data_IF_340103724615
#
_entry.id   IF_340103724615
#
_cell.length_a   1.000
_cell.length_b   1.000
_cell.length_c   1.000
_cell.angle_alpha   90.00
_cell.angle_beta   90.00
_cell.angle_gamma   90.00
#
_symmetry.space_group_name_H-M   'P 1'
#
loop_
_entity.id
_entity.type
_entity.pdbx_description
1 polymer ?
#
# COMPACT_ATOMS: atom_id res chain seq x y z
N UNK A 1 -4.48 13.56 -8.52
CA UNK A 1 -2.59 12.48 -7.83
C UNK A 1 -1.70 12.95 -8.03
N UNK A 2 -1.34 12.65 -6.45
CA UNK A 2 0.32 13.34 -6.11
C UNK A 2 1.15 12.58 -7.73
N UNK A 3 1.58 13.77 -8.24
CA UNK A 3 3.09 13.35 -8.61
C UNK A 3 4.22 13.64 -8.06
N UNK A 4 4.34 12.83 -7.10
CA UNK A 4 5.16 12.41 -6.54
C UNK A 4 6.43 11.39 -6.99
N UNK A 5 7.43 12.05 -6.86
CA UNK A 5 8.78 11.36 -7.68
C UNK A 5 9.91 12.26 -7.49
N UNK A 6 11.09 11.55 -7.08
CA UNK A 6 12.33 11.34 -6.74
C UNK A 6 13.40 11.18 -8.03
N UNK A 7 14.70 12.10 -7.86
CA UNK A 7 15.76 11.88 -9.28
C UNK A 7 16.95 11.68 -8.66
N UNK A 8 18.22 11.38 -9.53
CA UNK A 8 19.61 11.47 -9.22
C UNK A 8 19.70 10.98 -10.09
N UNK A 9 21.10 11.90 -10.89
CA UNK A 9 22.27 11.69 -11.66
C UNK A 9 22.81 10.87 -11.90
N UNK A 10 23.36 9.86 -12.88
CA UNK A 10 24.01 8.65 -12.76
C UNK A 10 25.47 9.21 -12.86
N UNK A 11 26.45 8.59 -12.75
CA UNK A 11 28.20 8.60 -12.97
C UNK A 11 28.59 7.61 -13.70
N UNK A 12 30.07 7.44 -14.28
CA UNK A 12 30.69 5.97 -14.65
C UNK A 12 30.03 5.18 -13.87
N UNK A 13 29.51 3.52 -15.05
CA UNK A 13 29.37 2.54 -14.00
C UNK A 13 30.55 2.01 -13.61
N UNK A 14 30.93 1.18 -12.43
CA UNK A 14 31.82 0.28 -11.92
C UNK A 14 32.15 -0.77 -12.82
N UNK A 15 31.09 -1.33 -13.37
CA UNK A 15 30.96 -2.58 -14.99
C UNK A 15 29.53 -2.76 -15.61
N UNK A 16 29.39 -2.16 -16.45
CA UNK A 16 28.92 -1.87 -17.52
C UNK A 16 27.73 -3.28 -17.72
N UNK A 17 28.63 -4.21 -17.71
CA UNK A 17 28.14 -6.07 -17.68
C UNK A 17 26.93 -6.61 -16.97
N UNK A 18 26.92 -5.56 -15.79
CA UNK A 18 26.43 -6.58 -14.49
C UNK A 18 25.56 -6.00 -14.05
N UNK A 19 24.54 -5.64 -13.49
CA UNK A 19 23.82 -4.97 -12.14
C UNK A 19 22.22 -5.78 -11.16
N UNK A 20 22.09 -5.65 -10.50
CA UNK A 20 20.88 -5.97 -9.50
C UNK A 20 20.25 -4.74 -9.37
N UNK A 21 18.47 -4.82 -9.40
CA UNK A 21 17.38 -4.07 -8.98
C UNK A 21 16.86 -4.59 -7.89
N UNK A 22 16.81 -3.89 -6.48
CA UNK A 22 15.88 -4.84 -5.55
C UNK A 22 15.11 -4.18 -4.90
N UNK A 23 13.53 -4.38 -4.88
CA UNK A 23 12.56 -3.32 -4.33
C UNK A 23 11.24 -4.32 -4.08
N UNK A 24 11.13 -3.87 -2.78
CA UNK A 24 9.51 -3.94 -2.40
C UNK A 24 8.88 -3.01 -2.81
N UNK A 25 7.69 -3.72 -3.26
CA UNK A 25 6.42 -2.77 -3.82
C UNK A 25 4.97 -3.15 -3.43
N UNK A 26 4.46 -2.13 -3.05
CA UNK A 26 3.17 -2.11 -2.59
C UNK A 26 2.01 -1.16 -3.87
N UNK A 27 1.29 -1.42 -4.50
CA UNK A 27 0.20 -0.97 -5.29
C UNK A 27 -1.20 -0.51 -4.21
N UNK A 28 -1.48 0.61 -4.77
CA UNK A 28 -2.77 1.15 -3.97
C UNK A 28 -3.86 0.55 -5.13
N UNK A 29 -3.57 0.70 -6.06
CA UNK A 29 -4.73 0.10 -7.03
C UNK A 29 -4.07 -0.11 -8.57
N UNK A 30 -4.92 -1.06 -8.97
CA UNK A 30 -4.67 -1.42 -10.56
C UNK A 30 -5.30 -0.20 -11.75
N UNK A 31 -4.58 0.34 -12.46
CA UNK A 31 -4.53 1.61 -13.45
C UNK A 31 -5.00 1.11 -14.63
N UNK A 32 -4.95 -0.05 -15.42
CA UNK A 32 -4.92 -0.44 -16.49
C UNK A 32 -3.94 0.17 -17.15
N UNK A 33 -2.92 1.04 -16.35
CA UNK A 33 -1.90 1.62 -17.74
C UNK A 33 -0.30 1.37 -16.70
N UNK A 34 0.25 1.80 -17.28
CA UNK A 34 2.19 1.92 -16.51
C UNK A 34 1.89 2.23 -15.36
N UNK A 35 3.00 1.83 -14.64
CA UNK A 35 3.76 2.81 -13.24
C UNK A 35 4.92 2.66 -13.19
N UNK A 36 5.76 3.60 -12.93
CA UNK A 36 7.05 3.69 -12.88
C UNK A 36 7.51 3.34 -11.64
N UNK A 37 8.88 2.21 -11.97
CA UNK A 37 9.24 2.45 -10.03
C UNK A 37 10.42 2.92 -10.19
N UNK A 38 11.40 2.14 -11.13
CA UNK A 38 12.90 2.83 -11.49
C UNK A 38 12.71 3.27 -12.90
N UNK A 39 13.01 3.71 -13.22
CA UNK A 39 13.34 4.60 -14.63
C UNK A 39 14.49 5.25 -15.15
N UNK A 40 14.79 5.94 -16.27
CA UNK A 40 15.80 6.34 -16.76
C UNK A 40 15.46 6.67 -18.41
N UNK A 41 16.22 7.72 -18.85
CA UNK A 41 16.04 7.96 -20.43
C UNK A 41 17.48 6.75 -20.71
N UNK A 42 17.67 6.22 -21.74
CA UNK A 42 18.48 5.25 -22.37
C UNK A 42 19.17 6.02 -23.73
N UNK A 43 20.25 5.95 -24.28
CA UNK A 43 21.18 6.68 -25.69
C UNK A 43 20.15 6.61 -26.66
N UNK A 44 19.35 8.47 -26.67
CA UNK A 44 19.03 8.24 -27.86
C UNK A 44 17.54 8.80 -27.33
N UNK A 45 16.39 8.17 -28.25
CA UNK A 45 15.26 8.56 -27.65
C UNK A 45 13.97 7.63 -27.33
N UNK A 46 15.14 6.93 -26.46
CA UNK A 46 14.01 5.95 -25.37
C UNK A 46 13.61 5.82 -23.95
N UNK A 47 12.96 7.00 -23.69
CA UNK A 47 12.00 7.63 -22.73
C UNK A 47 11.69 6.27 -21.36
N UNK A 48 11.73 5.38 -22.03
CA UNK A 48 10.73 4.04 -21.10
C UNK A 48 11.72 3.06 -20.63
N UNK A 49 12.69 3.42 -20.63
CA UNK A 49 14.06 2.39 -20.15
C UNK A 49 13.54 2.49 -18.52
N UNK A 50 13.64 0.86 -17.81
CA UNK A 50 13.84 0.92 -16.05
C UNK A 50 12.39 -0.21 -16.14
N UNK A 51 12.33 -0.32 -14.61
CA UNK A 51 11.36 -1.14 -14.13
C UNK A 51 9.64 -0.63 -13.78
N UNK A 52 8.80 -1.23 -13.83
CA UNK A 52 7.69 -1.41 -14.12
C UNK A 52 6.48 -1.82 -13.61
N UNK A 53 5.81 -1.79 -13.08
CA UNK A 53 4.25 -2.47 -12.90
C UNK A 53 3.50 -2.37 -14.61
N UNK A 54 3.70 -3.52 -15.43
CA UNK A 54 3.05 -2.90 -16.74
C UNK A 54 1.46 -3.11 -16.50
N UNK A 55 0.61 -2.39 -17.49
CA UNK A 55 -0.67 -2.19 -17.53
C UNK A 55 -1.89 -3.22 -17.55
N UNK A 56 -1.09 -4.73 -17.28
CA UNK A 56 -1.82 -5.95 -17.75
C UNK A 56 -1.48 -6.58 -15.97
N UNK A 57 -0.78 -5.87 -15.12
CA UNK A 57 -0.50 -5.87 -13.85
C UNK A 57 0.02 -7.17 -13.67
N UNK A 58 1.73 -7.13 -14.76
CA UNK A 58 2.36 -7.81 -14.78
C UNK A 58 3.72 -6.81 -13.99
N UNK A 59 5.29 -7.38 -14.25
CA UNK A 59 6.30 -6.84 -13.67
C UNK A 59 6.62 -6.83 -15.25
N UNK A 60 7.32 -5.32 -15.81
CA UNK A 60 7.87 -5.03 -17.13
C UNK A 60 9.00 -4.77 -16.86
N UNK A 61 10.20 -5.12 -17.66
CA UNK A 61 11.54 -4.37 -17.83
C UNK A 61 11.54 -3.93 -18.92
N UNK A 62 12.22 -2.84 -19.35
CA UNK A 62 12.06 -2.09 -20.63
C UNK A 62 14.26 -1.64 -20.19
N UNK A 63 14.58 -2.28 -21.63
CA UNK A 63 16.05 -1.65 -22.04
C UNK A 63 15.79 -1.33 -22.90
N UNK A 64 17.21 -0.30 -23.25
CA UNK A 64 17.73 -0.44 -24.85
C UNK A 64 18.96 -1.06 -25.13
N UNK A 65 18.49 -1.85 -27.08
CA UNK A 65 19.67 -2.47 -27.50
C UNK A 65 20.34 -1.66 -28.37
N UNK A 66 20.02 -0.42 -28.65
CA UNK A 66 20.84 -0.05 -29.35
C UNK A 66 20.47 1.64 -29.00
N UNK A 67 20.71 2.61 -29.48
CA UNK A 67 19.94 4.49 -29.61
C UNK A 67 18.73 4.28 -29.76
N UNK A 68 18.12 3.41 -30.49
CA UNK A 68 16.80 3.65 -30.98
C UNK A 68 15.80 2.42 -30.98
N UNK A 69 16.22 1.14 -30.54
CA UNK A 69 15.71 0.20 -29.98
C UNK A 69 15.64 -0.04 -28.41
N UNK A 70 14.09 -0.43 -28.32
CA UNK A 70 13.81 -0.84 -27.08
C UNK A 70 13.47 -2.26 -27.30
N UNK A 71 14.30 -3.02 -26.12
CA UNK A 71 13.35 -4.20 -25.51
C UNK A 71 12.83 -4.49 -24.64
N UNK A 72 11.83 -5.24 -24.22
CA UNK A 72 11.04 -5.60 -23.62
C UNK A 72 10.99 -7.44 -22.96
N UNK A 73 11.36 -7.41 -21.74
CA UNK A 73 10.73 -8.45 -21.08
C UNK A 73 9.35 -8.04 -19.62
N UNK A 74 8.69 -8.86 -19.87
CA UNK A 74 7.56 -9.05 -19.03
C UNK A 74 7.38 -10.07 -18.42
N UNK A 75 6.53 -10.68 -17.09
CA UNK A 75 6.03 -12.13 -16.70
C UNK A 75 5.03 -12.27 -17.48
N UNK A 76 4.60 -13.18 -17.34
CA UNK A 76 3.26 -14.13 -17.84
C UNK A 76 2.26 -13.87 -16.34
N UNK A 77 2.60 -13.80 -15.10
CA UNK A 77 2.07 -13.63 -13.60
C UNK A 77 1.75 -12.41 -13.84
N UNK A 78 0.67 -12.58 -13.21
CA UNK A 78 0.08 -11.41 -12.95
C UNK A 78 -0.32 -10.60 -11.36
N UNK A 79 0.02 -9.29 -10.93
CA UNK A 79 0.11 -9.35 -9.50
C UNK A 79 -0.91 -8.27 -9.18
N UNK A 80 -2.20 -8.71 -8.38
CA UNK A 80 -3.27 -8.16 -8.44
C UNK A 80 -3.59 -7.98 -7.36
N UNK A 81 -3.14 -8.34 -5.86
CA UNK A 81 -3.07 -8.06 -4.61
C UNK A 81 -2.88 -6.75 -4.33
N UNK A 82 -3.81 -5.55 -4.14
CA UNK A 82 -3.27 -4.28 -3.83
C UNK A 82 -2.70 -4.05 -2.14
N UNK A 83 -3.37 -5.15 -1.36
CA UNK A 83 -2.25 -4.82 -0.14
C UNK A 83 -1.72 -6.06 0.44
N UNK A 84 -0.96 -6.16 -1.31
CA UNK A 84 0.13 -7.37 -0.81
C UNK A 84 2.03 -6.31 -0.92
N UNK A 85 3.07 -6.78 -0.21
CA UNK A 85 3.53 -6.40 -1.45
C UNK A 85 4.62 -7.16 -1.64
N UNK A 86 5.20 -6.53 -2.71
CA UNK A 86 6.02 -8.08 -3.70
C UNK A 86 6.89 -7.04 -3.72
N UNK A 87 8.20 -8.67 -3.41
CA UNK A 87 9.69 -8.02 -3.45
C UNK A 87 9.99 -8.57 -4.85
N UNK A 88 10.55 -7.43 -6.00
CA UNK A 88 10.72 -7.34 -7.29
C UNK A 88 12.27 -7.80 -7.41
N UNK A 89 13.15 -8.51 -7.31
CA UNK A 89 14.60 -8.71 -8.38
C UNK A 89 14.95 -8.61 -9.49
N UNK A 90 15.45 -8.28 -10.38
CA UNK A 90 16.02 -8.16 -11.39
C UNK A 90 17.58 -8.30 -11.40
N UNK A 91 18.02 -9.04 -12.53
CA UNK A 91 19.61 -9.25 -12.23
C UNK A 91 19.99 -9.05 -13.91
N UNK A 92 21.05 -8.38 -14.30
CA UNK A 92 21.74 -8.47 -15.54
C UNK A 92 23.28 -8.54 -15.51
N UNK A 93 23.37 -10.01 -16.16
CA UNK A 93 24.87 -10.14 -16.43
C UNK A 93 24.97 -10.40 -18.03
N UNK A 94 25.64 -9.58 -19.03
CA UNK A 94 26.24 -9.73 -20.41
C UNK A 94 27.15 -10.60 -20.75
N UNK A 95 27.93 -11.14 -19.52
CA UNK A 95 28.91 -12.14 -20.32
C UNK A 95 28.33 -13.99 -20.06
N UNK A 96 26.89 -13.98 -19.39
CA UNK A 96 26.20 -14.90 -19.55
C UNK A 96 25.34 -15.08 -21.14
N UNK A 97 25.10 -16.25 -21.66
CA UNK A 97 24.52 -16.63 -23.10
C UNK A 97 22.95 -16.87 -23.16
N UNK A 98 22.05 -16.43 -23.92
CA UNK A 98 20.99 -16.51 -24.31
C UNK A 98 19.86 -15.40 -23.59
N UNK A 99 19.12 -16.39 -22.72
CA UNK A 99 17.81 -15.55 -21.87
C UNK A 99 18.71 -15.20 -20.26
N UNK A 100 19.74 -16.41 -20.40
CA UNK A 100 20.08 -16.10 -18.67
C UNK A 100 21.20 -15.14 -18.56
N UNK A 101 21.09 -13.56 -19.68
CA UNK A 101 21.70 -12.61 -19.44
C UNK A 101 20.53 -11.59 -18.27
N UNK A 102 19.55 -11.68 -18.49
CA UNK A 102 18.20 -11.20 -17.93
C UNK A 102 17.77 -12.03 -16.69
N UNK A 103 17.58 -12.12 -15.77
CA UNK A 103 16.59 -12.44 -14.64
C UNK A 103 15.61 -12.15 -13.96
N UNK A 104 14.62 -12.56 -13.80
CA UNK A 104 13.31 -11.54 -12.60
C UNK A 104 13.17 -12.67 -11.81
N UNK A 105 13.40 -12.23 -10.10
CA UNK A 105 12.34 -12.73 -9.51
C UNK A 105 11.20 -11.99 -9.31
N UNK A 106 10.17 -12.74 -8.37
CA UNK A 106 9.26 -11.74 -7.79
C UNK A 106 8.72 -12.75 -6.42
N UNK A 107 8.84 -12.36 -5.20
CA UNK A 107 9.30 -13.09 -4.00
C UNK A 107 9.55 -14.24 -3.64
N UNK A 108 11.09 -14.18 -4.30
CA UNK A 108 12.02 -15.13 -3.95
C UNK A 108 11.82 -16.29 -5.12
N UNK A 109 10.99 -16.13 -5.89
CA UNK A 109 10.79 -16.72 -7.21
C UNK A 109 11.25 -16.46 -8.45
N UNK A 110 12.14 -17.06 -9.18
CA UNK A 110 12.78 -16.79 -10.38
C UNK A 110 11.33 -17.17 -11.46
N UNK A 111 11.34 -15.93 -12.14
CA UNK A 111 9.94 -16.76 -13.30
C UNK A 111 11.09 -16.89 -14.55
N UNK A 112 9.93 -17.52 -15.22
CA UNK A 112 10.34 -18.59 -16.13
C UNK A 112 9.20 -18.81 -17.58
N UNK A 113 8.30 -17.98 -16.79
CA UNK A 113 7.80 -17.87 -18.27
C UNK A 113 7.19 -16.27 -18.51
N UNK A 114 7.19 -15.99 -19.37
CA UNK A 114 7.10 -15.03 -20.08
C UNK A 114 6.53 -13.97 -21.10
N UNK A 115 5.54 -13.14 -21.54
CA UNK A 115 4.39 -12.82 -22.56
C UNK A 115 5.81 -11.81 -23.62
N UNK A 116 6.83 -10.90 -22.80
CA UNK A 116 7.47 -10.28 -24.27
C UNK A 116 8.77 -11.01 -23.46
N UNK A 117 9.69 -11.77 -24.06
CA UNK A 117 11.09 -12.42 -24.04
C UNK A 117 12.21 -11.84 -24.55
N UNK A 118 12.97 -10.37 -24.41
CA UNK A 118 13.95 -9.79 -25.22
C UNK A 118 15.00 -9.86 -24.22
N UNK A 119 15.38 -11.22 -23.40
CA UNK A 119 16.17 -11.12 -22.29
C UNK A 119 17.61 -11.26 -23.01
N UNK A 120 17.48 -12.26 -24.13
CA UNK A 120 18.46 -12.61 -24.88
C UNK A 120 19.23 -11.25 -25.62
N UNK A 121 18.97 -10.25 -25.64
CA UNK A 121 19.07 -9.18 -26.16
C UNK A 121 20.01 -8.30 -25.37
N UNK A 122 19.65 -8.14 -24.02
CA UNK A 122 20.29 -7.50 -22.94
C UNK A 122 21.86 -7.24 -23.38
N UNK A 123 22.31 -5.86 -23.30
CA UNK A 123 23.54 -5.70 -23.98
C UNK A 123 24.37 -4.81 -22.87
N UNK A 124 23.83 -4.84 -21.44
CA UNK A 124 24.55 -3.69 -20.24
C UNK A 124 24.29 -2.72 -20.22
N UNK A 125 24.43 -1.90 -19.31
CA UNK A 125 23.84 -0.62 -17.96
C UNK A 125 24.56 0.50 -19.15
N UNK A 126 25.41 0.56 -19.73
CA UNK A 126 25.75 2.18 -20.55
C UNK A 126 24.28 2.38 -21.67
N UNK A 127 23.47 1.80 -22.34
CA UNK A 127 22.29 2.03 -22.70
C UNK A 127 20.99 1.73 -21.92
N UNK A 128 21.22 1.27 -20.71
CA UNK A 128 19.85 1.41 -19.80
C UNK A 128 20.36 2.35 -18.36
N UNK A 129 19.86 1.97 -17.21
CA UNK A 129 19.49 2.16 -16.18
C UNK A 129 21.12 3.12 -15.59
N UNK A 130 21.93 2.58 -16.00
CA UNK A 130 23.58 3.16 -15.84
C UNK A 130 24.10 4.13 -17.13
N UNK A 131 23.51 4.28 -17.93
CA UNK A 131 23.83 5.28 -18.91
C UNK A 131 24.37 6.72 -18.49
N UNK A 132 25.45 7.18 -18.38
CA UNK A 132 26.43 8.38 -17.45
C UNK A 132 25.40 9.85 -17.93
N UNK A 133 25.54 10.76 -17.40
CA UNK A 133 24.87 11.89 -17.40
C UNK A 133 23.01 12.08 -17.28
N UNK A 134 22.80 10.73 -17.57
CA UNK A 134 20.94 11.12 -17.53
C UNK A 134 20.14 10.63 -16.27
N UNK A 135 19.48 10.77 -15.99
CA UNK A 135 18.71 10.86 -14.37
C UNK A 135 18.02 9.25 -14.50
N UNK A 136 18.27 8.92 -12.75
CA UNK A 136 17.30 8.03 -12.58
C UNK A 136 16.14 8.71 -12.25
N UNK A 137 14.73 8.06 -12.52
CA UNK A 137 13.73 8.60 -11.70
C UNK A 137 12.89 7.51 -11.08
N UNK A 138 12.54 8.29 -9.27
CA UNK A 138 11.74 6.64 -9.10
C UNK A 138 10.51 7.27 -8.77
N UNK A 139 9.87 6.46 -9.02
CA UNK A 139 8.35 6.47 -9.36
C UNK A 139 7.82 7.47 -10.26
N UNK A 140 7.87 7.48 -11.37
CA UNK A 140 7.29 7.40 -12.28
C UNK A 140 8.57 7.43 -13.57
N UNK A 141 7.77 7.49 -15.01
CA UNK A 141 8.59 7.13 -16.34
C UNK A 141 9.29 8.70 -16.46
N UNK A 142 10.68 8.35 -17.45
CA UNK A 142 11.48 9.31 -17.14
C UNK A 142 11.01 10.77 -18.01
N UNK A 143 9.73 10.75 -19.14
CA UNK A 143 9.31 11.71 -19.34
C UNK A 143 7.95 12.43 -18.73
N UNK A 144 7.75 12.21 -17.26
CA UNK A 144 6.62 12.51 -16.19
C UNK A 144 5.43 12.14 -16.69
N UNK A 145 5.49 10.98 -17.47
CA UNK A 145 4.05 10.09 -17.02
C UNK A 145 4.25 8.76 -16.23
N UNK A 146 3.02 8.27 -16.39
CA UNK A 146 3.31 6.71 -15.72
C UNK A 146 3.10 6.77 -14.03
N UNK A 147 3.12 7.71 -13.24
CA UNK A 147 3.58 7.98 -12.11
C UNK A 147 2.94 6.30 -11.24
N UNK A 148 4.05 5.99 -10.06
CA UNK A 148 3.68 5.02 -9.23
C UNK A 148 2.54 5.63 -8.53
N UNK A 149 1.75 4.72 -8.41
CA UNK A 149 0.34 4.74 -6.64
C UNK A 149 0.20 3.51 -6.10
N UNK A 150 1.04 3.72 -4.75
CA UNK A 150 1.46 3.23 -3.84
C UNK A 150 2.86 3.57 -3.05
N UNK A 151 2.68 2.34 -2.66
CA UNK A 151 4.48 2.30 -1.31
C UNK A 151 5.26 1.57 -1.72
N UNK A 152 6.70 2.01 -1.53
CA UNK A 152 8.02 1.44 -1.50
C UNK A 152 8.65 1.21 -0.46
N UNK A 153 9.61 0.42 -0.86
CA UNK A 153 10.41 -0.18 0.82
C UNK A 153 11.81 -0.61 0.19
N UNK A 154 12.85 -0.53 0.58
CA UNK A 154 14.11 -0.65 0.33
C UNK A 154 14.51 -1.56 -0.72
N UNK A 155 14.34 -0.10 -1.81
CA UNK A 155 15.35 -0.25 -2.85
C UNK A 155 16.48 0.10 -3.10
N UNK A 156 17.25 -1.00 -3.73
CA UNK A 156 18.76 -1.30 -4.00
C UNK A 156 19.15 -1.10 -5.40
N UNK A 157 19.69 -0.51 -6.00
CA UNK A 157 20.44 -0.48 -7.35
C UNK A 157 21.73 -0.92 -6.63
N UNK A 158 22.56 -2.21 -7.87
CA UNK A 158 23.63 -2.68 -7.35
C UNK A 158 24.29 -2.32 -8.88
N UNK A 159 25.04 -1.64 -8.89
CA UNK A 159 26.44 -1.28 -9.94
C UNK A 159 27.90 -2.42 -10.00
N UNK A 160 27.42 -3.55 -11.27
CA UNK A 160 28.59 -4.25 -11.63
C UNK A 160 28.49 -5.76 -10.68
N UNK A 161 27.58 -6.08 -9.87
CA UNK A 161 26.90 -7.42 -9.57
C UNK A 161 25.70 -7.61 -9.58
N UNK A 162 25.55 -8.78 -10.41
CA UNK A 162 24.16 -9.64 -10.36
C UNK A 162 24.00 -10.70 -9.24
N UNK A 163 23.44 -10.25 -8.34
CA UNK A 163 22.81 -10.70 -7.43
C UNK A 163 21.40 -11.77 -7.48
N UNK A 164 20.91 -12.81 -6.87
CA UNK A 164 19.42 -13.42 -6.95
C UNK A 164 18.88 -13.04 -6.22
N UNK A 165 17.76 -13.19 -5.82
CA UNK A 165 16.80 -13.04 -5.13
C UNK A 165 17.13 -13.41 -3.45
N UNK A 166 18.00 -14.47 -3.56
CA UNK A 166 18.12 -14.56 -1.76
C UNK A 166 19.11 -13.81 -1.13
N UNK A 167 20.18 -12.79 -1.74
CA UNK A 167 20.79 -11.60 -1.12
C UNK A 167 20.08 -10.95 -0.43
N UNK A 168 18.39 -10.62 -0.80
CA UNK A 168 17.50 -9.41 -0.29
C UNK A 168 16.67 -10.29 0.28
N UNK A 169 16.08 -11.37 0.43
CA UNK A 169 15.10 -12.11 1.62
C UNK A 169 15.62 -13.39 1.51
N UNK A 170 14.59 -14.14 2.19
CA UNK A 170 14.68 -15.65 2.06
C UNK A 170 13.43 -15.87 3.02
N UNK A 171 12.79 -17.63 2.42
CA UNK A 171 11.59 -18.23 2.92
C UNK A 171 11.77 -18.88 4.18
N UNK A 172 10.75 -17.89 5.10
CA UNK A 172 10.54 -19.01 6.42
C UNK A 172 9.86 -20.20 6.65
N UNK A 173 10.78 -20.91 7.26
CA UNK A 173 11.19 -22.70 6.77
C UNK A 173 9.45 -22.72 7.48
N UNK A 174 8.70 -22.00 8.47
CA UNK A 174 7.23 -22.25 9.43
C UNK A 174 6.30 -21.89 8.74
N UNK A 175 6.19 -20.63 7.21
CA UNK A 175 5.15 -20.40 7.21
C UNK A 175 4.99 -20.17 5.91
N UNK A 176 6.31 -20.81 5.31
CA UNK A 176 6.67 -20.45 3.75
C UNK A 176 6.67 -19.18 2.86
N UNK A 177 6.40 -18.28 3.95
CA UNK A 177 6.42 -16.38 3.44
C UNK A 177 7.68 -16.05 3.34
N UNK A 178 7.88 -15.60 2.09
CA UNK A 178 9.21 -15.04 1.83
C UNK A 178 9.13 -13.30 2.43
N UNK A 179 10.66 -13.48 3.42
CA UNK A 179 10.48 -12.40 4.00
C UNK A 179 11.54 -11.81 3.70
N UNK A 180 11.87 -9.89 4.25
CA UNK A 180 12.93 -9.53 4.02
C UNK A 180 13.88 -9.30 4.67
N UNK A 181 15.08 -9.69 4.08
CA UNK A 181 16.29 -9.12 4.39
C UNK A 181 16.93 -7.81 4.82
N UNK A 182 16.71 -6.92 5.77
CA UNK A 182 17.01 -5.78 6.06
C UNK A 182 18.68 -5.06 5.90
N UNK A 183 18.86 -6.44 5.79
CA UNK A 183 20.96 -5.97 5.89
C UNK A 183 21.29 -6.47 5.22
N UNK A 184 21.21 -6.70 3.87
CA UNK A 184 22.00 -7.28 3.06
C UNK A 184 23.42 -7.00 2.38
N UNK A 185 24.20 -8.02 2.41
CA UNK A 185 25.63 -7.87 2.60
C UNK A 185 26.09 -8.16 0.93
N UNK A 186 25.85 -6.93 0.34
CA UNK A 186 26.22 -6.69 -1.08
C UNK A 186 27.35 -5.69 -1.12
N UNK A 187 27.56 -5.66 -2.47
CA UNK A 187 28.79 -4.97 -2.86
C UNK A 187 27.82 -4.12 -3.94
N UNK A 188 27.52 -2.44 -3.49
CA UNK A 188 26.85 -1.52 -4.42
C UNK A 188 27.47 -0.88 -5.14
N UNK A 189 29.08 -0.91 -5.62
CA UNK A 189 29.81 -0.34 -7.13
C UNK A 189 29.51 1.11 -6.57
N UNK A 190 29.96 1.86 -7.60
CA UNK A 190 30.25 3.07 -8.22
C UNK A 190 28.84 3.92 -7.75
N UNK A 191 27.80 3.47 -8.68
CA UNK A 191 26.34 3.93 -8.99
C UNK A 191 25.31 3.27 -8.08
N UNK A 192 25.81 2.71 -7.19
CA UNK A 192 24.92 1.51 -6.63
C UNK A 192 24.44 2.70 -5.19
N UNK A 193 23.42 1.78 -4.77
CA UNK A 193 22.56 3.02 -3.50
C UNK A 193 21.47 2.05 -2.98
N UNK A 194 21.10 2.37 -1.91
CA UNK A 194 20.22 1.52 -0.68
C UNK A 194 19.67 2.75 -0.17
N UNK A 195 17.89 2.58 -0.99
CA UNK A 195 16.98 4.24 -0.27
C UNK A 195 15.74 3.08 0.22
N UNK A 196 15.23 4.29 0.61
CA UNK A 196 13.78 4.12 1.53
C UNK A 196 13.74 3.20 2.56
N UNK A 197 14.46 2.86 3.08
CA UNK A 197 15.37 1.90 3.89
C UNK A 197 14.62 2.44 5.51
N UNK A 198 14.36 3.77 5.82
CA UNK A 198 14.05 4.02 7.10
C UNK A 198 13.09 5.37 7.41
N UNK A 199 12.06 4.97 6.96
CA UNK A 199 10.66 5.77 6.66
C UNK A 199 11.00 6.89 5.05
N UNK A 200 10.87 6.94 4.55
CA UNK A 200 10.44 7.69 2.81
C UNK A 200 11.30 8.59 2.72
N UNK A 201 13.28 7.73 3.48
CA UNK A 201 14.35 8.34 3.17
C UNK A 201 14.59 7.82 2.00
N UNK A 202 14.93 9.31 1.51
CA UNK A 202 15.89 9.17 -0.66
C UNK A 202 17.11 9.26 -0.01
N UNK A 203 17.76 9.32 0.86
CA UNK A 203 19.44 9.37 1.40
C UNK A 203 19.48 8.00 1.26
N UNK A 204 20.66 7.67 0.59
CA UNK A 204 21.51 6.60 0.27
C UNK A 204 21.92 6.52 1.25
N UNK A 205 21.73 4.86 1.98
CA UNK A 205 21.95 4.12 2.89
C UNK A 205 23.32 2.90 2.66
N UNK A 206 24.04 3.21 1.76
CA UNK A 206 24.59 2.02 0.76
C UNK A 206 26.12 2.57 1.11
N UNK A 207 26.29 3.56 1.74
CA UNK A 207 28.05 4.39 1.86
C UNK A 207 28.34 5.13 0.44
N UNK A 208 27.90 4.79 -0.72
CA UNK A 208 28.16 5.91 -1.94
C UNK A 208 27.85 6.87 -2.13
N UNK A 209 26.80 7.68 -0.55
CA UNK A 209 26.55 8.86 -1.11
C UNK A 209 25.33 9.26 -2.21
N UNK A 210 25.27 8.06 -2.89
CA UNK A 210 24.23 8.21 -4.01
C UNK A 210 22.48 8.57 -3.78
N UNK A 211 22.37 9.95 -2.79
CA UNK A 211 21.14 9.89 -2.85
C UNK A 211 20.66 10.62 -3.60
N UNK A 212 19.27 10.53 -3.89
CA UNK A 212 17.94 11.14 -4.44
C UNK A 212 17.97 12.14 -4.09
N UNK A 213 17.11 13.08 -5.04
CA UNK A 213 16.33 14.76 -4.61
C UNK A 213 14.87 14.33 -4.79
N UNK A 214 13.83 14.60 -4.08
CA UNK A 214 12.50 14.52 -4.62
C UNK A 214 12.26 16.03 -5.15
N UNK A 215 11.65 15.52 -6.43
CA UNK A 215 11.24 16.79 -7.97
C UNK A 215 10.24 17.27 -7.62
N UNK A 216 9.27 16.29 -6.92
CA UNK A 216 7.84 16.83 -6.98
C UNK A 216 6.88 16.08 -6.04
N UNK A 217 5.48 16.42 -5.64
CA UNK A 217 4.77 15.90 -4.83
C UNK A 217 5.09 15.78 -3.13
N UNK A 218 5.23 15.02 -2.31
CA UNK A 218 5.30 14.65 -1.13
C UNK A 218 5.87 12.96 -0.64
N UNK A 219 6.70 13.04 -0.21
CA UNK A 219 6.55 11.42 0.17
C UNK A 219 6.46 11.41 1.52
N UNK A 220 5.82 10.25 2.00
CA UNK A 220 4.70 9.87 3.32
C UNK A 220 5.61 8.81 3.80
N UNK A 221 5.99 9.24 4.79
CA UNK A 221 6.67 7.98 6.01
C UNK A 221 5.59 7.19 6.80
N UNK A 222 5.78 5.87 5.79
CA UNK A 222 3.92 5.00 7.01
C UNK A 222 5.68 3.92 7.72
N UNK A 223 4.51 3.59 8.67
CA UNK A 223 5.16 2.06 9.26
C UNK A 223 4.84 1.26 8.71
N UNK A 224 4.01 1.04 7.65
CA UNK A 224 3.66 0.04 6.52
C UNK A 224 4.69 -0.34 5.92
N UNK A 225 5.55 -1.42 6.03
CA UNK A 225 6.36 -1.76 5.22
C UNK A 225 6.60 -3.63 5.15
N UNK A 226 7.32 -4.26 4.64
CA UNK A 226 7.50 -5.43 4.28
C UNK A 226 7.44 -6.67 5.09
N UNK A 227 7.81 -6.16 6.32
CA UNK A 227 8.24 -6.53 7.67
C UNK A 227 7.21 -6.03 8.46
N UNK A 228 6.05 -5.51 8.82
CA UNK A 228 5.38 -4.90 9.38
C UNK A 228 3.69 -4.76 8.38
N UNK A 229 2.89 -5.50 8.04
CA UNK A 229 2.33 -4.89 6.87
C UNK A 229 0.96 -4.40 8.23
N UNK A 230 0.12 -3.21 7.35
CA UNK A 230 -0.92 -2.59 8.20
C UNK A 230 -2.24 -3.33 7.12
N UNK A 231 -3.31 -3.15 7.53
CA UNK A 231 -4.69 -2.80 6.80
C UNK A 231 -4.67 -1.69 6.16
N UNK A 232 -5.12 -1.37 4.89
CA UNK A 232 -5.68 -0.40 4.21
C UNK A 232 -7.05 -0.39 3.42
N UNK A 233 -7.89 0.40 3.06
CA UNK A 233 -8.86 0.58 2.54
C UNK A 233 -9.17 -0.65 1.35
N UNK A 234 -10.05 -1.44 0.87
CA UNK A 234 -10.09 -1.66 -0.41
C UNK A 234 -11.08 -1.45 -1.35
N UNK A 235 -9.84 -1.23 -2.54
CA UNK A 235 -9.93 -0.16 -3.75
C UNK A 235 -11.04 -1.16 -4.47
N UNK A 236 -11.28 -2.47 -4.42
CA UNK A 236 -11.97 -3.77 -5.10
C UNK A 236 -13.61 -3.50 -4.59
N UNK A 237 -13.41 -3.33 -3.30
CA UNK A 237 -14.87 -3.07 -3.04
C UNK A 237 -15.70 -2.35 -2.96
N UNK A 238 -15.97 -1.48 -4.48
CA UNK A 238 -17.21 -0.80 -4.82
C UNK A 238 -18.39 -1.19 -5.50
N UNK A 239 -19.08 -1.74 -4.74
CA UNK A 239 -20.15 -2.43 -5.25
C UNK A 239 -21.89 -1.74 -5.30
N UNK A 240 -22.25 -0.15 -4.61
CA UNK A 240 -22.95 0.35 -4.54
C UNK A 240 -22.72 1.28 -5.37
N UNK A 241 -21.55 2.36 -5.25
CA UNK A 241 -21.04 3.51 -6.14
C UNK A 241 -19.52 3.08 -6.07
N UNK A 242 -18.66 4.16 -6.62
CA UNK A 242 -16.96 3.85 -6.96
C UNK A 242 -16.86 4.96 -5.59
N UNK A 243 -15.88 4.46 -5.00
CA UNK A 243 -15.13 5.66 -3.79
C UNK A 243 -14.04 6.54 -4.75
N UNK A 244 -13.57 6.96 -4.05
CA UNK A 244 -12.41 7.77 -4.59
C UNK A 244 -11.30 7.63 -3.56
N UNK A 245 -10.02 6.44 -3.81
CA UNK A 245 -9.10 6.10 -2.90
C UNK A 245 -7.54 7.03 -3.06
N UNK A 246 -7.09 7.07 -1.98
CA UNK A 246 -5.92 8.17 -1.82
C UNK A 246 -5.10 7.71 -0.88
N UNK A 247 -3.75 8.55 -0.74
CA UNK A 247 -2.29 8.20 0.35
C UNK A 247 -2.21 6.57 0.45
N UNK A 248 -2.36 5.43 -0.30
CA UNK A 248 -1.74 4.68 0.16
C UNK A 248 -3.29 3.35 0.15
N UNK A 249 -4.38 4.31 0.10
CA UNK A 249 -5.43 3.25 0.12
C UNK A 249 -5.86 4.03 1.52
N UNK A 250 -5.65 4.49 2.53
CA UNK A 250 -5.86 4.83 3.62
C UNK A 250 -7.09 6.41 3.91
N UNK A 251 -6.96 7.09 2.66
CA UNK A 251 -8.14 7.81 2.92
C UNK A 251 -9.16 7.61 1.67
N UNK A 252 -10.47 7.61 1.97
CA UNK A 252 -11.48 7.00 1.01
C UNK A 252 -12.70 8.45 1.13
N UNK A 253 -12.73 8.71 -0.05
CA UNK A 253 -13.99 9.92 -0.19
C UNK A 253 -15.25 9.04 -0.83
N UNK A 254 -16.28 9.00 -0.05
CA UNK A 254 -17.57 8.07 -0.68
C UNK A 254 -18.08 9.00 -2.04
N UNK A 255 -18.90 7.99 -2.91
CA UNK A 255 -19.80 8.15 -3.59
C UNK A 255 -20.97 9.74 -3.20
N UNK A 256 -21.69 10.34 -3.74
CA UNK A 256 -22.34 11.51 -4.20
C UNK A 256 -23.90 11.65 -4.47
N UNK A 257 -23.63 9.99 -4.83
CA UNK A 257 -25.22 9.83 -5.65
C UNK A 257 -25.52 8.46 -5.21
N UNK A 258 -24.91 7.78 -3.76
CA UNK A 258 -25.94 6.91 -3.61
C UNK A 258 -25.24 6.65 -2.18
N UNK A 259 -26.11 6.21 -0.90
CA UNK A 259 -25.32 5.39 -0.15
C UNK A 259 -23.93 4.74 -0.03
N UNK A 260 -22.63 4.86 0.14
CA UNK A 260 -21.21 4.43 0.10
C UNK A 260 -20.49 4.10 1.06
N UNK A 261 -20.16 2.59 1.10
CA UNK A 261 -19.08 2.05 2.14
C UNK A 261 -18.59 1.39 1.75
N UNK A 262 -17.67 1.55 2.04
CA UNK A 262 -15.97 0.22 1.86
C UNK A 262 -15.16 -0.56 3.05
N UNK A 263 -15.30 -1.51 2.86
CA UNK A 263 -13.98 -2.55 3.61
C UNK A 263 -12.88 -2.06 3.66
N UNK A 264 -12.17 -2.62 4.53
CA UNK A 264 -11.10 -2.69 5.11
C UNK A 264 -10.03 -4.21 4.31
N UNK A 265 -8.93 -4.28 3.82
CA UNK A 265 -8.52 -5.29 2.93
C UNK A 265 -8.19 -6.58 4.15
N UNK A 266 -7.87 -6.20 5.48
CA UNK A 266 -7.74 -7.40 6.70
C UNK A 266 -8.25 -7.91 7.18
N UNK A 267 -9.20 -9.10 7.23
CA UNK A 267 -10.24 -9.76 7.83
C UNK A 267 -9.42 -9.66 9.09
N UNK A 268 -10.86 -9.86 10.32
CA UNK A 268 -10.50 -10.22 11.65
C UNK A 268 -11.12 -11.29 12.38
N UNK A 269 -10.42 -12.36 12.80
CA UNK A 269 -11.32 -13.80 12.85
C UNK A 269 -11.34 -14.33 14.76
N UNK A 270 -10.31 -13.26 15.67
CA UNK A 270 -10.07 -13.55 16.60
C UNK A 270 -8.96 -12.31 17.63
N UNK A 271 -9.29 -12.23 18.75
CA UNK A 271 -8.28 -11.23 19.39
C UNK A 271 -9.15 -9.94 19.40
N UNK A 272 -8.38 -8.88 19.52
CA UNK A 272 -8.32 -7.61 19.86
C UNK A 272 -7.91 -6.84 18.81
N UNK A 273 -8.26 -5.83 18.59
CA UNK A 273 -8.00 -4.85 17.37
C UNK A 273 -7.97 -3.55 17.74
N UNK A 274 -7.51 -2.60 17.37
CA UNK A 274 -7.89 -1.26 17.63
C UNK A 274 -7.40 -0.28 16.07
N UNK A 275 -8.11 0.44 15.68
CA UNK A 275 -7.73 1.72 14.56
C UNK A 275 -8.25 2.81 14.62
N UNK A 276 -7.84 3.92 14.21
CA UNK A 276 -8.64 5.29 14.41
C UNK A 276 -9.07 5.80 12.66
N UNK A 277 -9.82 6.79 12.92
CA UNK A 277 -10.61 7.14 11.73
C UNK A 277 -10.56 8.42 11.91
N UNK A 278 -10.18 9.51 11.37
CA UNK A 278 -10.47 10.83 10.99
C UNK A 278 -11.36 11.29 10.10
N UNK A 279 -12.79 12.15 10.50
CA UNK A 279 -13.88 12.10 9.54
C UNK A 279 -12.94 13.51 8.93
N UNK A 280 -12.34 13.76 7.95
CA UNK A 280 -11.30 14.84 7.17
C UNK A 280 -12.65 15.39 6.53
N UNK A 281 -13.40 15.37 5.80
CA UNK A 281 -14.53 16.58 4.46
C UNK A 281 -16.12 16.09 4.70
N UNK A 282 -16.43 16.74 4.53
CA UNK A 282 -17.72 16.77 3.85
C UNK A 282 -19.03 17.12 2.58
N UNK A 283 -19.71 17.14 2.15
CA UNK A 283 -20.09 17.72 1.15
C UNK A 283 -20.64 18.50 1.49
N UNK A 284 -21.44 18.51 2.72
CA UNK A 284 -22.90 19.17 2.99
C UNK A 284 -22.81 19.19 4.13
N UNK A 285 -23.75 20.04 4.56
CA UNK A 285 -23.93 20.62 6.31
C UNK A 285 -24.37 19.47 7.22
N UNK A 286 -25.45 18.03 6.76
CA UNK A 286 -25.33 17.42 7.13
C UNK A 286 -24.50 16.17 7.47
N UNK A 287 -23.93 15.37 9.08
CA UNK A 287 -23.03 14.80 8.99
C UNK A 287 -23.54 13.51 8.74
N UNK A 288 -23.69 12.99 7.55
CA UNK A 288 -24.11 11.52 7.26
C UNK A 288 -22.91 10.38 6.96
N UNK A 289 -22.14 10.39 8.30
CA UNK A 289 -20.52 9.44 8.39
C UNK A 289 -20.80 8.22 9.22
N UNK A 290 -20.51 7.39 8.44
CA UNK A 290 -20.48 6.17 9.57
C UNK A 290 -19.10 5.53 9.32
N UNK A 291 -18.99 4.59 10.48
CA UNK A 291 -17.90 4.19 11.23
C UNK A 291 -17.90 3.22 11.93
N UNK A 292 -17.30 2.00 11.60
CA UNK A 292 -17.92 0.57 12.33
C UNK A 292 -16.74 -0.70 11.81
N UNK A 293 -17.62 -1.73 11.70
CA UNK A 293 -17.14 -3.04 10.92
C UNK A 293 -18.52 -3.84 10.51
N UNK A 294 -17.79 -4.55 9.35
CA UNK A 294 -19.06 -5.68 8.60
C UNK A 294 -18.27 -6.50 8.00
N UNK A 295 -18.93 -8.06 8.58
CA UNK A 295 -18.65 -9.55 7.94
C UNK A 295 -18.23 -9.63 7.12
N UNK A 296 -18.33 -8.84 6.01
CA UNK A 296 -18.10 -9.03 4.52
C UNK A 296 -18.41 -7.44 3.35
N UNK A 297 -17.87 -7.73 2.11
CA UNK A 297 -17.81 -6.50 1.46
C UNK A 297 -19.21 -5.89 1.59
N UNK A 298 -19.91 -4.71 0.47
CA UNK A 298 -21.33 -4.55 0.22
C UNK A 298 -21.74 -5.33 -0.73
N UNK A 299 -22.73 -5.83 -0.57
CA UNK A 299 -23.56 -6.98 -1.96
C UNK A 299 -24.09 -6.03 -3.43
N UNK A 300 -23.70 -4.92 -3.34
CA UNK A 300 -24.37 -4.05 -4.03
C UNK A 300 -26.03 -3.55 -3.98
N UNK A 301 -26.64 -3.52 -2.57
CA UNK A 301 -27.47 -3.02 -2.11
C UNK A 301 -27.03 -1.41 -1.77
N UNK A 302 -28.50 -1.30 -1.74
CA UNK A 302 -28.09 0.31 -1.43
C UNK A 302 -28.39 0.82 0.54
N UNK A 303 -28.27 -0.12 0.83
CA UNK A 303 -28.41 -0.11 2.34
C UNK A 303 -27.27 0.49 3.09
N UNK A 304 -27.31 1.33 4.46
CA UNK A 304 -26.29 2.26 4.65
C UNK A 304 -25.37 0.93 5.75
N UNK A 305 -24.26 1.22 6.24
CA UNK A 305 -23.62 0.45 7.13
C UNK A 305 -24.31 0.52 8.47
N UNK A 306 -24.18 -0.62 9.12
CA UNK A 306 -24.97 -0.74 9.88
C UNK A 306 -26.51 -1.33 10.40
N UNK A 307 -27.25 -0.58 8.70
CA UNK A 307 -28.69 -1.10 8.73
C UNK A 307 -28.43 -2.00 7.48
N UNK A 308 -28.25 -2.90 7.68
CA UNK A 308 -28.17 -4.21 6.45
C UNK A 308 -28.69 -5.74 7.61
N UNK A 309 -29.14 -6.35 7.22
CA UNK A 309 -30.24 -7.33 8.17
C UNK A 309 -29.50 -8.47 7.94
N UNK A 310 -28.97 -8.94 6.71
CA UNK A 310 -28.65 -10.09 6.22
C UNK A 310 -26.98 -10.68 6.50
N UNK A 311 -26.29 -9.86 6.74
CA UNK A 311 -25.58 -9.67 7.15
C UNK A 311 -24.97 -8.50 8.87
N UNK A 312 -23.47 -9.41 9.17
CA UNK A 312 -23.19 -8.94 10.62
C UNK A 312 -22.54 -7.44 10.21
N UNK A 313 -23.45 -6.36 10.90
CA UNK A 313 -22.45 -4.94 10.43
C UNK A 313 -23.12 -4.04 11.61
N UNK A 314 -21.84 -3.56 11.52
CA UNK A 314 -22.25 -2.24 13.02
C UNK A 314 -21.22 -1.20 12.76
N UNK A 315 -22.06 0.35 13.04
CA UNK A 315 -21.53 1.53 13.10
C UNK A 315 -21.57 2.46 14.20
N UNK A 316 -20.60 4.02 14.80
CA UNK A 316 -21.35 4.47 14.64
C UNK A 316 -21.52 5.65 13.96
N UNK A 317 -22.54 6.34 14.46
CA UNK A 317 -23.27 7.46 12.86
C UNK A 317 -22.81 8.78 13.51
N UNK A 318 -22.65 9.47 13.03
CA UNK A 318 -22.01 10.91 13.36
C UNK A 318 -23.09 11.87 13.95
N UNK A 319 -24.16 11.71 12.99
CA UNK A 319 -25.19 13.27 12.87
C UNK A 319 -25.79 13.01 14.24
N UNK A 320 -26.33 11.79 14.50
CA UNK A 320 -26.67 11.59 15.72
C UNK A 320 -26.47 10.72 17.20
N UNK A 321 -25.24 10.45 16.99
CA UNK A 321 -24.43 9.82 18.05
C UNK A 321 -24.84 8.55 18.18
N UNK A 322 -25.52 8.08 17.67
CA UNK A 322 -26.39 6.37 17.75
C UNK A 322 -25.19 5.40 17.28
N UNK A 323 -25.42 4.34 17.95
CA UNK A 323 -25.05 3.08 17.03
C UNK A 323 -26.02 2.55 16.43
N UNK A 324 -25.65 2.00 14.98
CA UNK A 324 -26.78 0.98 14.17
C UNK A 324 -25.74 -0.77 14.42
N UNK A 325 -26.79 -1.42 14.38
CA UNK A 325 -26.67 -2.63 14.65
C UNK A 325 -27.59 -3.33 14.01
N UNK A 326 -27.17 -4.12 12.53
CA UNK A 326 -28.24 -5.04 11.56
C UNK A 326 -29.34 -4.56 11.57
N UNK A 327 -29.68 -3.42 11.61
CA UNK A 327 -30.99 -2.25 11.20
C UNK A 327 -31.50 -1.63 13.01
N UNK A 328 -30.67 -1.98 13.73
CA UNK A 328 -31.54 -1.68 15.27
C UNK A 328 -30.21 -0.09 15.30
N UNK A 329 -31.21 0.76 16.00
CA UNK A 329 -31.00 1.73 16.54
C UNK A 329 -30.52 1.86 18.22
N UNK A 330 -29.59 2.92 18.94
CA UNK A 330 -29.78 2.87 19.68
C UNK A 330 -28.90 4.21 20.02
N UNK A 331 -29.22 4.89 21.49
CA UNK A 331 -28.01 5.83 21.79
C UNK A 331 -27.08 5.02 22.11
N UNK A 332 -25.79 5.69 21.79
CA UNK A 332 -24.66 4.92 22.06
C UNK A 332 -23.52 6.64 22.92
N UNK A 333 -23.61 7.63 22.00
CA UNK A 333 -22.60 8.28 22.48
C UNK A 333 -22.56 10.25 21.69
N UNK A 334 -21.90 10.95 22.06
CA UNK A 334 -21.65 12.01 21.53
C UNK A 334 -21.88 12.25 19.71
N UNK A 335 -22.50 13.25 19.24
CA UNK A 335 -22.24 13.60 17.73
C UNK A 335 -20.61 13.83 17.82
N UNK A 336 -20.40 13.65 16.00
CA UNK A 336 -18.97 13.70 15.68
C UNK A 336 -19.06 14.56 14.44
N UNK A 337 -18.53 15.46 13.89
CA UNK A 337 -18.20 16.12 12.96
C UNK A 337 -16.81 16.18 11.96
N UNK A 338 -16.92 17.11 10.91
CA UNK A 338 -15.51 17.29 10.48
C UNK A 338 -14.11 17.68 11.37
N UNK A 339 -13.48 16.99 11.06
CA UNK A 339 -11.95 17.08 12.10
C UNK A 339 -11.99 16.26 13.62
N UNK A 340 -13.12 15.40 13.73
CA UNK A 340 -12.99 14.30 14.89
C UNK A 340 -12.06 13.20 14.43
N UNK A 341 -11.37 12.18 15.31
CA UNK A 341 -11.24 11.26 15.16
C UNK A 341 -11.92 10.32 16.09
N UNK A 342 -12.63 9.10 15.52
CA UNK A 342 -12.91 7.99 15.96
C UNK A 342 -12.01 6.74 16.07
N UNK A 343 -12.04 6.51 17.69
CA UNK A 343 -11.20 5.12 17.33
C UNK A 343 -11.95 3.93 17.82
N UNK A 344 -11.54 3.14 17.29
CA UNK A 344 -12.56 2.13 17.08
C UNK A 344 -12.04 0.95 17.78
N UNK A 345 -12.22 0.08 18.82
CA UNK A 345 -11.43 -0.93 19.65
C UNK A 345 -12.67 -2.32 19.25
N UNK A 346 -11.87 -3.73 18.97
CA UNK A 346 -13.10 -4.72 18.74
C UNK A 346 -12.46 -5.61 19.49
N UNK A 347 -12.87 -6.11 20.26
CA UNK A 347 -12.66 -7.47 21.39
C UNK A 347 -13.65 -8.88 20.58
N UNK A 348 -13.00 -10.06 19.62
CA UNK A 348 -13.83 -10.44 18.87
C UNK A 348 -14.00 -11.75 19.94
N UNK A 349 -12.68 -12.32 20.84
CA UNK A 349 -12.86 -13.23 21.46
C UNK A 349 -13.77 -12.97 22.61
N UNK A 350 -14.68 -12.06 23.06
CA UNK A 350 -16.04 -11.56 23.89
C UNK A 350 -16.94 -11.15 23.12
N UNK A 351 -17.10 -10.71 21.77
CA UNK A 351 -17.72 -10.06 20.83
C UNK A 351 -18.53 -8.74 21.39
N UNK A 352 -17.20 -7.79 21.35
CA UNK A 352 -17.70 -6.48 21.85
C UNK A 352 -17.03 -5.67 20.93
N UNK A 353 -17.54 -4.55 20.40
CA UNK A 353 -17.01 -3.07 19.76
C UNK A 353 -17.65 -1.89 20.62
N UNK A 354 -16.10 -0.97 20.68
CA UNK A 354 -15.97 0.00 21.35
C UNK A 354 -15.78 1.43 20.19
N UNK A 355 -16.45 2.36 20.77
CA UNK A 355 -15.92 3.51 19.74
C UNK A 355 -15.50 4.81 20.95
N UNK A 356 -14.38 5.92 20.69
CA UNK A 356 -14.37 6.96 21.01
C UNK A 356 -13.74 8.00 20.31
N UNK A 357 -14.47 9.07 20.87
CA UNK A 357 -14.13 10.03 19.83
C UNK A 357 -13.32 10.96 20.89
N UNK A 358 -12.26 11.55 20.02
CA UNK A 358 -10.89 12.24 20.54
C UNK A 358 -10.14 11.80 21.95
N UNK A 359 -10.13 10.51 21.81
CA UNK A 359 -9.77 9.89 22.60
C UNK A 359 -10.48 9.24 23.92
N UNK A 360 -12.18 9.68 24.02
CA UNK A 360 -12.72 10.11 24.98
C UNK A 360 -13.30 8.46 24.32
N UNK A 361 -13.43 7.47 25.20
CA UNK A 361 -14.72 6.58 24.80
C UNK A 361 -15.96 6.78 25.59
N UNK A 362 -17.24 6.74 24.36
CA UNK A 362 -18.26 6.95 24.43
C UNK A 362 -19.36 6.02 25.15
N UNK A 363 -20.43 6.00 25.76
CA UNK A 363 -21.19 5.28 26.50
C UNK A 363 -20.49 4.67 27.83
N UNK A 364 -19.19 5.41 28.23
CA UNK A 364 -18.67 5.17 29.13
C UNK A 364 -17.48 3.99 29.34
N UNK A 365 -17.35 3.54 27.71
CA UNK A 365 -16.79 2.67 27.48
C UNK A 365 -15.17 1.98 28.20
N UNK A 366 -15.07 0.80 28.51
CA UNK A 366 -13.84 0.15 28.65
C UNK A 366 -13.41 -1.30 28.31
N UNK A 367 -12.63 -0.49 26.93
CA UNK A 367 -12.14 -1.76 25.93
C UNK A 367 -11.49 -2.94 26.53
N UNK A 368 -11.01 -2.45 27.72
CA UNK A 368 -10.28 -3.75 28.34
C UNK A 368 -11.16 -4.56 29.46
N UNK A 369 -12.49 -4.60 29.54
CA UNK A 369 -13.45 -4.85 30.64
C UNK A 369 -13.86 -6.39 29.81
N UNK A 370 -13.12 -7.24 29.19
CA UNK A 370 -13.39 -8.29 28.37
C UNK A 370 -14.73 -8.83 28.57
N UNK A 371 -15.32 -9.68 28.88
CA UNK A 371 -16.61 -10.58 28.78
C UNK A 371 -17.52 -9.31 29.60
N UNK A 372 -17.32 -8.88 30.50
CA UNK A 372 -18.21 -7.85 31.00
C UNK A 372 -18.61 -6.49 30.19
N UNK A 373 -17.71 -6.24 29.30
CA UNK A 373 -18.11 -5.57 27.86
C UNK A 373 -18.59 -4.32 28.49
N UNK A 374 -18.27 -3.14 29.60
CA UNK A 374 -18.80 -2.24 29.92
C UNK A 374 -18.73 -0.94 28.56
N UNK A 375 -20.08 -0.76 29.00
CA UNK A 375 -20.37 0.58 27.38
C UNK A 375 -20.22 -0.15 26.25
N UNK A 376 -19.72 -1.41 25.91
CA UNK A 376 -19.87 -1.66 24.40
C UNK A 376 -21.05 -1.71 23.74
N UNK A 377 -20.89 -2.25 22.49
CA UNK A 377 -21.86 -2.69 21.34
C UNK A 377 -21.58 -4.31 21.92
N UNK A 378 -22.30 -5.42 22.24
CA UNK A 378 -22.39 -6.55 21.41
C UNK A 378 -22.52 -6.69 20.04
N UNK A 379 -21.87 -7.35 19.40
CA UNK A 379 -21.76 -8.23 17.95
C UNK A 379 -21.73 -9.59 17.96
N UNK A 380 -22.37 -9.98 16.83
CA UNK A 380 -22.25 -11.42 16.47
C UNK A 380 -20.97 -11.97 16.78
N UNK A 381 -20.66 -13.28 17.62
CA UNK A 381 -19.87 -14.01 17.55
C UNK A 381 -19.40 -14.74 16.51
N UNK A 382 -18.28 -14.78 15.90
CA UNK A 382 -16.98 -15.26 14.49
C UNK A 382 -17.64 -16.19 14.00
N UNK A 383 -18.19 -17.64 15.08
CA UNK A 383 -19.14 -18.36 15.23
C UNK A 383 -20.07 -18.78 13.85
N UNK A 384 -20.93 -17.48 14.24
CA UNK A 384 -22.64 -17.45 13.76
C UNK A 384 -21.69 -16.27 12.65
N UNK A 385 -21.02 -15.44 11.79
CA UNK A 385 -21.10 -14.70 10.94
C UNK A 385 -20.75 -15.64 9.74
N UNK A 386 -21.18 -15.05 8.46
CA UNK A 386 -20.86 -15.89 7.30
C UNK A 386 -19.74 -16.44 6.71
N UNK A 387 -18.65 -15.30 6.96
CA UNK A 387 -17.53 -15.00 6.58
C UNK A 387 -16.40 -15.46 6.99
N UNK A 388 -16.62 -15.74 8.79
CA UNK A 388 -15.73 -16.05 9.70
C UNK A 388 -15.18 -15.09 9.87
N UNK A 389 -14.94 -13.69 9.65
CA UNK A 389 -14.37 -12.49 9.66
C UNK A 389 -15.29 -11.68 9.86
N UNK A 390 -14.73 -9.77 10.54
CA UNK A 390 -15.09 -8.51 10.31
C UNK A 390 -14.00 -8.34 10.06
N UNK A 391 -14.20 -7.24 9.11
CA UNK A 391 -13.09 -5.66 8.27
C UNK A 391 -13.43 -4.52 9.18
N UNK A 392 -12.68 -3.43 9.20
CA UNK A 392 -13.38 -2.64 9.31
C UNK A 392 -14.22 -2.31 8.33
N UNK A 393 -15.01 -1.17 8.67
CA UNK A 393 -16.02 -0.23 7.42
C UNK A 393 -15.95 1.39 7.60
N UNK A 394 -16.05 1.83 6.84
CA UNK A 394 -16.41 3.23 7.04
C UNK A 394 -17.31 3.72 5.77
N UNK A 395 -18.16 4.81 5.31
CA UNK A 395 -18.79 4.90 4.90
C UNK A 395 -20.36 6.61 4.88
N UNK A 396 -20.73 6.25 4.19
CA UNK A 396 -22.22 7.67 4.59
C UNK A 396 -23.20 6.56 4.43
N UNK A 397 -24.30 7.96 5.34
CA UNK A 397 -25.59 7.90 5.11
C UNK A 397 -26.50 8.47 4.03
N UNK A 398 -25.92 9.39 3.46
CA UNK A 398 -26.32 10.54 2.14
C UNK A 398 -26.33 9.40 0.74
N UNK A 399 -27.57 9.81 0.20
CA UNK A 399 -27.57 9.59 -1.45
C UNK A 399 -27.23 10.39 -2.14
N UNK A 400 -26.82 11.91 -1.41
CA UNK A 400 -26.35 13.31 -1.85
C UNK A 400 -25.25 14.07 -1.82
N UNK A 401 -24.57 13.52 -0.97
CA UNK A 401 -23.70 13.71 -0.38
C UNK A 401 -22.17 13.34 -0.64
N UNK A 402 -20.96 13.38 -0.14
CA UNK A 402 -19.57 12.56 0.01
C UNK A 402 -19.13 13.23 1.65
N UNK A 403 -18.70 11.64 2.29
CA UNK A 403 -17.54 11.72 3.57
C UNK A 403 -16.53 11.50 2.45
N UNK A 404 -15.53 12.38 3.37
CA UNK A 404 -14.05 11.86 3.41
C UNK A 404 -13.18 11.40 4.81
N UNK A 405 -12.73 9.90 4.85
CA UNK A 405 -12.33 9.48 6.02
C UNK A 405 -10.97 8.94 5.71
N UNK A 406 -9.89 9.16 6.37
CA UNK A 406 -8.64 9.41 6.91
C UNK A 406 -8.43 8.20 8.09
N UNK A 407 -8.06 6.70 7.39
CA UNK A 407 -7.34 5.73 8.26
C UNK A 407 -6.20 5.78 8.67
N UNK A 408 -6.04 5.17 10.37
CA UNK A 408 -5.04 5.09 10.48
C UNK A 408 -5.02 3.37 11.18
N UNK A 409 -4.56 2.94 10.73
CA UNK A 409 -4.06 1.32 10.77
C UNK A 409 -3.26 1.32 11.92
N UNK A 410 -2.70 1.86 12.32
CA UNK A 410 -0.77 2.10 12.88
C UNK A 410 -0.16 2.36 11.61
N UNK A 411 0.11 3.23 10.82
CA UNK A 411 0.49 3.85 10.00
C UNK A 411 1.20 5.00 9.89
N UNK A 412 0.28 5.58 11.25
CA UNK A 412 0.99 7.06 11.64
C UNK A 412 0.63 8.39 11.16
N UNK A 413 -0.43 7.90 9.94
CA UNK A 413 -1.01 8.99 9.49
C UNK A 413 -2.20 9.37 9.37
N UNK A 414 -2.62 10.68 9.11
CA UNK A 414 -4.26 10.37 8.59
C UNK A 414 -4.09 11.42 7.43
N UNK A 415 -4.52 10.60 5.96
CA UNK A 415 -3.86 11.33 4.61
C UNK A 415 -2.22 11.39 4.67
N UNK A 416 -1.71 12.94 4.39
CA UNK A 416 -0.15 13.18 4.80
C UNK A 416 0.14 13.66 6.22
N UNK A 417 -0.59 14.10 6.91
CA UNK A 417 -0.87 14.50 8.38
C UNK A 417 -0.53 13.43 9.04
N UNK A 418 1.29 13.76 9.70
CA UNK A 418 1.35 12.56 10.89
C UNK A 418 0.56 12.88 11.74
N UNK A 419 0.83 11.52 12.81
CA UNK A 419 0.02 11.38 13.95
C UNK A 419 0.88 12.23 14.82
N UNK A 420 0.37 13.36 15.84
CA UNK A 420 0.61 14.08 16.80
C UNK A 420 0.64 13.34 18.17
N UNK A 421 1.62 13.35 18.91
CA UNK A 421 1.69 12.72 20.46
C UNK A 421 1.17 11.84 20.01
N UNK A 422 1.76 10.78 19.52
CA UNK A 422 1.38 9.25 19.43
C UNK A 422 1.65 8.33 20.59
N UNK A 423 0.72 8.07 21.05
CA UNK A 423 1.02 7.09 21.71
C UNK A 423 1.27 5.70 22.16
N UNK A 424 1.81 4.89 22.78
CA UNK A 424 2.32 3.09 22.60
C UNK A 424 1.51 2.55 22.98
N UNK A 425 1.21 1.56 21.99
CA UNK A 425 0.90 0.12 22.35
C UNK A 425 1.67 -1.42 22.65
N UNK A 426 0.64 -2.03 23.55
CA UNK A 426 1.43 -3.13 23.94
C UNK A 426 2.11 -4.15 23.46
N UNK A 427 1.92 -4.18 21.95
CA UNK A 427 3.02 -4.93 21.11
C UNK A 427 4.22 -3.88 20.37
N UNK A 428 4.04 -2.43 20.47
CA UNK A 428 5.09 -1.90 20.58
C UNK A 428 4.81 -1.58 18.77
N UNK A 429 4.11 -1.92 17.79
CA UNK A 429 3.54 -1.92 16.66
C UNK A 429 2.55 -0.95 16.16
N UNK A 430 3.01 0.15 15.05
CA UNK A 430 1.71 0.91 14.94
C UNK A 430 1.81 2.45 15.91
N UNK A 431 1.43 3.04 14.95
CA UNK A 431 1.91 4.86 15.66
C UNK A 431 0.29 5.20 15.86
N UNK A 432 -0.87 5.90 17.15
CA UNK A 432 -1.56 5.98 16.81
C UNK A 432 -1.71 7.74 18.04
#
# INVERSE_FOLDING_TARGET
MASTYATRTVGTATNNNKFTISVWSKRSKLTGDYQGILTSRGSGWNAGIGLYWGNDESVWYNFSTSSTALATVSTTAKYRDVNGWYHIVIAGDTTQSGTNKLKIWVNGEQQTSFTNDDRSSFVGLSNDLGHTGYPMQLGRKYDGSYYYDGSMSHLHFIDGTAYDASAFGSTDATTGEWKINTSPSVTYGTNGFFILKDGNSVTDQSGNSNNFTVGGGTLTKTEDCPSNVFATMNTLDNQIASSTFSHGNNTVQTNNSNYTWNTGTLGMSSGKYYWEVKYSANSNASMYNTIGIAERPTDGTTDVLGLQTDCANYCYYADTGKSFSKDVQAVYGNTYTVGDIVGVAVDLDNSKLYFSKNGTWQNSGVPTSGSTGTGAISIDAISITTTGVYFPASGDYGSTQNCTNQHNFGNGYFGTTAVSSAGTNASGIGIF
#
